data_IF_659481312333
#
_entry.id   IF_659481312333
#
_cell.length_a   1.000
_cell.length_b   1.000
_cell.length_c   1.000
_cell.angle_alpha   90.00
_cell.angle_beta   90.00
_cell.angle_gamma   90.00
#
_symmetry.space_group_name_H-M   'P 1'
#
loop_
_entity.id
_entity.type
_entity.pdbx_description
1 polymer ?
#
# COMPACT_ATOMS: atom_id res chain seq x y z
N UNK A 1 -48.36 32.77 32.66
CA UNK A 1 -46.93 33.32 32.46
C UNK A 1 -46.08 31.86 32.03
N UNK A 2 -45.89 31.76 30.84
CA UNK A 2 -44.61 31.52 30.08
C UNK A 2 -43.81 30.63 30.08
N UNK A 3 -43.63 29.72 29.75
CA UNK A 3 -42.47 29.62 28.73
C UNK A 3 -40.83 28.83 29.16
N UNK A 4 -40.27 27.74 28.48
CA UNK A 4 -40.08 27.46 27.27
C UNK A 4 -39.27 25.82 27.24
N UNK A 5 -39.99 24.99 26.59
CA UNK A 5 -39.59 24.20 25.72
C UNK A 5 -38.49 24.13 24.70
N UNK A 6 -37.48 23.23 24.54
CA UNK A 6 -36.86 22.83 22.87
C UNK A 6 -36.05 21.42 23.06
N UNK A 7 -36.20 20.68 22.82
CA UNK A 7 -35.70 19.26 22.20
C UNK A 7 -35.06 19.45 20.90
N UNK A 8 -33.90 18.95 20.15
CA UNK A 8 -33.42 19.42 18.73
C UNK A 8 -34.37 18.42 18.28
N UNK A 9 -35.07 19.58 16.98
CA UNK A 9 -35.97 18.99 15.89
C UNK A 9 -34.34 18.78 14.86
N UNK A 10 -34.45 17.73 14.13
CA UNK A 10 -33.84 16.90 12.58
C UNK A 10 -34.02 18.24 11.90
N UNK A 11 -33.19 18.91 11.41
CA UNK A 11 -33.25 19.85 10.16
C UNK A 11 -32.29 18.82 8.92
N UNK A 12 -34.30 18.30 7.88
CA UNK A 12 -33.63 18.52 6.74
C UNK A 12 -32.59 19.59 5.97
N UNK A 13 -31.51 19.55 5.60
CA UNK A 13 -30.41 20.50 4.75
C UNK A 13 -31.44 20.33 3.30
N UNK A 14 -32.61 21.82 3.26
CA UNK A 14 -33.33 21.90 2.03
C UNK A 14 -31.91 22.27 0.94
N UNK A 15 -32.72 21.75 -0.29
CA UNK A 15 -31.88 21.93 -2.04
C UNK A 15 -31.75 23.70 -1.60
N UNK A 16 -31.94 24.47 -0.93
CA UNK A 16 -31.38 26.21 -0.98
C UNK A 16 -30.70 25.95 -0.45
N UNK A 17 -29.70 25.51 0.53
CA UNK A 17 -28.49 25.99 1.12
C UNK A 17 -27.34 25.67 -0.23
N UNK A 18 -27.73 25.05 -0.71
CA UNK A 18 -26.69 24.55 -2.06
C UNK A 18 -26.64 25.07 -3.54
N UNK A 19 -27.70 26.15 -3.29
CA UNK A 19 -28.00 27.55 -4.18
C UNK A 19 -27.34 28.84 -3.57
N UNK A 20 -27.34 28.87 -2.60
CA UNK A 20 -26.80 29.92 -1.90
C UNK A 20 -25.26 29.95 -1.70
N UNK A 21 -24.73 29.18 -1.63
CA UNK A 21 -23.23 28.66 -1.31
C UNK A 21 -22.65 28.80 -3.21
N UNK A 22 -23.54 28.15 -3.97
CA UNK A 22 -23.24 28.56 -5.57
C UNK A 22 -23.57 29.95 -6.01
N UNK A 23 -24.05 30.88 -5.64
CA UNK A 23 -24.19 32.01 -5.57
C UNK A 23 -22.70 33.20 -4.77
N UNK A 24 -22.23 32.74 -3.36
CA UNK A 24 -21.66 33.52 -3.11
C UNK A 24 -19.97 33.35 -3.77
N UNK A 25 -19.45 32.14 -4.41
CA UNK A 25 -18.61 31.90 -5.72
C UNK A 25 -18.53 33.04 -6.66
N UNK A 26 -19.50 33.46 -7.04
CA UNK A 26 -20.07 33.75 -8.17
C UNK A 26 -20.50 35.67 -8.57
N UNK A 27 -20.03 36.04 -6.99
CA UNK A 27 -20.08 37.53 -6.83
C UNK A 27 -18.98 38.31 -6.76
N UNK A 28 -18.57 37.47 -7.79
CA UNK A 28 -17.64 39.15 -8.75
C UNK A 28 -18.56 39.65 -9.60
N UNK A 29 -18.00 41.16 -10.08
CA UNK A 29 -18.83 42.36 -10.91
C UNK A 29 -19.10 41.65 -12.08
N UNK A 30 -20.26 41.46 -12.70
CA UNK A 30 -20.34 41.01 -13.88
C UNK A 30 -20.34 39.84 -14.52
N UNK A 31 -20.91 38.75 -14.46
CA UNK A 31 -20.86 37.71 -15.38
C UNK A 31 -22.63 37.70 -16.44
N UNK A 32 -22.80 38.99 -16.41
CA UNK A 32 -24.09 39.14 -17.38
C UNK A 32 -23.94 40.69 -18.07
N UNK A 33 -23.18 40.48 -19.41
CA UNK A 33 -23.21 41.27 -20.24
C UNK A 33 -23.78 40.52 -21.53
N UNK A 34 -24.64 41.01 -22.22
CA UNK A 34 -25.25 40.37 -23.11
C UNK A 34 -24.14 40.65 -24.59
N UNK A 35 -23.00 39.42 -24.99
CA UNK A 35 -21.93 39.23 -25.52
C UNK A 35 -23.37 38.46 -27.17
N UNK A 36 -22.55 39.32 -28.18
CA UNK A 36 -22.96 39.37 -29.55
C UNK A 36 -21.84 37.55 -30.30
N UNK A 37 -22.44 36.84 -30.29
CA UNK A 37 -21.24 35.73 -30.37
C UNK A 37 -20.32 36.43 -32.04
N UNK A 38 -19.11 37.03 -31.74
CA UNK A 38 -17.75 36.51 -32.25
C UNK A 38 -17.39 34.95 -31.13
N UNK A 39 -17.28 34.07 -32.36
CA UNK A 39 -17.13 32.67 -31.77
C UNK A 39 -15.39 33.16 -31.53
N UNK A 40 -14.91 33.67 -30.15
CA UNK A 40 -13.72 33.67 -29.69
C UNK A 40 -13.41 32.27 -29.22
N UNK A 41 -12.23 32.38 -29.83
CA UNK A 41 -11.60 30.97 -30.05
C UNK A 41 -11.08 29.99 -28.48
N UNK A 42 -11.15 29.33 -28.32
CA UNK A 42 -11.27 28.64 -26.74
C UNK A 42 -9.62 28.85 -25.73
N UNK A 43 -9.13 29.08 -27.24
CA UNK A 43 -7.44 29.33 -26.59
C UNK A 43 -7.40 30.70 -26.00
N UNK A 44 -8.19 31.71 -26.60
CA UNK A 44 -8.10 33.01 -27.08
C UNK A 44 -9.18 33.13 -25.38
N UNK A 45 -10.40 32.78 -25.42
CA UNK A 45 -10.84 32.86 -23.77
C UNK A 45 -10.49 32.14 -23.06
N UNK A 46 -9.36 30.97 -23.33
CA UNK A 46 -8.52 30.90 -21.84
C UNK A 46 -7.80 31.61 -21.26
N UNK A 47 -7.28 32.41 -22.12
CA UNK A 47 -6.35 33.33 -22.31
C UNK A 47 -6.50 34.75 -21.24
N UNK A 48 -7.76 34.95 -21.96
CA UNK A 48 -8.70 36.33 -21.53
C UNK A 48 -9.19 35.72 -20.09
N UNK A 49 -9.59 34.67 -19.46
CA UNK A 49 -10.03 33.96 -18.28
C UNK A 49 -8.69 33.85 -17.49
N UNK A 50 -7.71 33.07 -17.98
CA UNK A 50 -5.73 33.40 -16.43
C UNK A 50 -5.98 35.06 -16.14
N UNK A 51 -5.86 36.26 -17.05
CA UNK A 51 -5.95 37.29 -16.89
C UNK A 51 -6.86 38.05 -15.95
N UNK A 52 -8.14 37.15 -16.06
CA UNK A 52 -9.19 37.69 -15.33
C UNK A 52 -9.26 36.85 -13.68
N UNK A 53 -8.73 35.75 -13.61
CA UNK A 53 -8.54 35.27 -12.38
C UNK A 53 -7.42 35.08 -11.86
N UNK A 54 -6.17 36.01 -12.49
CA UNK A 54 -4.67 35.97 -12.02
C UNK A 54 -4.49 34.72 -11.80
N UNK A 55 -4.54 33.89 -13.03
CA UNK A 55 -3.70 32.62 -13.24
C UNK A 55 -2.71 33.05 -14.21
N UNK A 56 -1.82 31.98 -14.39
CA UNK A 56 -0.62 32.16 -14.77
C UNK A 56 -0.88 31.31 -16.16
N UNK A 57 -0.61 32.30 -17.27
CA UNK A 57 -1.09 31.28 -18.59
C UNK A 57 -0.18 29.73 -18.75
N UNK A 58 -0.98 28.58 -19.23
CA UNK A 58 -0.31 27.47 -19.52
C UNK A 58 0.24 27.42 -20.88
N UNK A 59 1.24 27.40 -21.65
CA UNK A 59 1.17 27.31 -23.11
C UNK A 59 0.70 26.14 -23.51
N UNK A 60 0.74 24.65 -22.74
CA UNK A 60 0.12 23.68 -23.10
C UNK A 60 -1.26 23.72 -23.05
N UNK A 61 -1.85 24.40 -22.30
CA UNK A 61 -3.68 24.39 -22.52
C UNK A 61 -3.94 25.17 -23.34
N UNK A 62 -3.00 26.63 -24.05
CA UNK A 62 -3.23 27.35 -24.69
C UNK A 62 -3.17 26.38 -26.51
N UNK A 63 -2.01 25.85 -26.59
CA UNK A 63 -2.04 24.71 -27.57
C UNK A 63 -3.24 23.75 -27.79
N UNK A 64 -3.51 23.07 -26.79
CA UNK A 64 -4.07 21.99 -26.75
C UNK A 64 -5.62 22.53 -27.51
N UNK A 65 -6.05 23.59 -26.70
CA UNK A 65 -7.51 24.14 -27.17
C UNK A 65 -7.24 25.03 -28.58
N UNK A 66 -6.34 25.34 -28.87
CA UNK A 66 -5.96 26.18 -30.40
C UNK A 66 -5.78 25.32 -31.67
N UNK A 67 -5.64 23.82 -30.90
CA UNK A 67 -5.37 22.76 -31.85
C UNK A 67 -6.13 21.83 -31.99
N UNK A 68 -7.47 22.07 -31.24
CA UNK A 68 -8.31 20.94 -31.02
C UNK A 68 -7.80 19.32 -30.36
N UNK A 69 -6.56 19.35 -29.56
CA UNK A 69 -6.48 18.40 -29.28
C UNK A 69 -7.03 17.27 -27.84
N UNK A 70 -7.13 16.31 -28.54
CA UNK A 70 -7.90 15.19 -27.39
C UNK A 70 -7.57 15.53 -26.16
N UNK A 71 -6.06 15.37 -25.78
CA UNK A 71 -5.40 15.25 -24.73
C UNK A 71 -5.07 16.65 -24.21
N UNK A 72 -5.50 16.96 -22.80
CA UNK A 72 -5.10 18.24 -22.25
C UNK A 72 -4.65 17.83 -21.00
N UNK A 73 -3.12 17.87 -20.97
CA UNK A 73 -2.20 17.63 -19.88
C UNK A 73 -1.61 19.35 -19.96
N UNK A 74 -1.74 19.87 -18.57
CA UNK A 74 -1.07 20.68 -17.79
C UNK A 74 0.09 20.56 -17.89
N UNK A 75 1.19 21.42 -18.54
CA UNK A 75 2.55 21.49 -17.93
C UNK A 75 3.02 21.95 -16.41
N UNK A 76 2.13 23.49 -16.46
CA UNK A 76 2.02 24.28 -14.96
C UNK A 76 1.25 22.95 -14.08
N UNK A 77 1.53 23.38 -12.55
CA UNK A 77 0.99 23.15 -11.34
C UNK A 77 -0.37 23.69 -11.33
N UNK A 78 -1.42 22.70 -11.20
CA UNK A 78 -2.66 23.08 -10.48
C UNK A 78 -2.78 23.85 -8.96
N UNK A 79 -2.05 24.85 -8.98
CA UNK A 79 -2.42 25.25 -7.45
C UNK A 79 -3.81 26.18 -6.87
N UNK A 80 -4.31 25.92 -6.12
CA UNK A 80 -5.65 26.61 -5.47
C UNK A 80 -5.89 27.60 -7.00
N UNK A 81 -7.45 27.62 -7.26
CA UNK A 81 -8.19 28.03 -8.16
C UNK A 81 -7.73 27.91 -9.69
N UNK A 82 -6.84 27.01 -10.14
CA UNK A 82 -6.10 27.05 -11.77
C UNK A 82 -6.87 26.51 -12.31
N UNK A 83 -8.02 25.84 -11.88
CA UNK A 83 -9.34 25.46 -12.84
C UNK A 83 -10.44 26.35 -13.42
N UNK A 84 -10.34 28.14 -12.52
CA UNK A 84 -11.24 28.65 -13.00
C UNK A 84 -11.28 29.07 -14.02
N UNK A 85 -10.08 29.37 -14.91
CA UNK A 85 -9.66 29.88 -16.22
C UNK A 85 -10.64 29.11 -17.39
N UNK A 86 -10.79 27.83 -16.82
CA UNK A 86 -11.10 26.26 -17.80
C UNK A 86 -12.51 25.69 -17.10
N UNK A 87 -13.57 26.84 -16.39
CA UNK A 87 -14.61 26.15 -15.99
C UNK A 87 -15.47 26.47 -17.38
N UNK A 88 -15.83 27.16 -18.03
CA UNK A 88 -16.72 27.66 -19.05
C UNK A 88 -16.18 26.75 -20.03
N UNK A 89 -15.24 26.83 -20.10
CA UNK A 89 -14.44 25.93 -21.92
C UNK A 89 -14.81 24.68 -21.64
N UNK A 90 -14.15 24.04 -20.50
CA UNK A 90 -14.30 22.16 -20.36
C UNK A 90 -15.81 22.26 -20.09
N UNK A 91 -16.73 22.59 -19.61
CA UNK A 91 -18.16 22.68 -19.64
C UNK A 91 -18.96 22.03 -21.00
N UNK A 92 -18.31 23.12 -21.94
CA UNK A 92 -19.25 23.07 -23.44
C UNK A 92 -17.69 22.45 -24.55
N UNK A 93 -16.36 22.35 -23.98
CA UNK A 93 -15.85 21.87 -25.25
C UNK A 93 -16.13 19.91 -25.68
N UNK A 94 -15.98 20.21 -26.72
CA UNK A 94 -17.02 18.85 -27.62
C UNK A 94 -15.19 17.97 -27.92
N UNK A 95 -14.43 18.22 -27.85
CA UNK A 95 -12.56 17.38 -28.42
C UNK A 95 -12.17 16.94 -27.43
N UNK A 96 -11.79 17.14 -26.61
CA UNK A 96 -11.04 16.88 -24.80
C UNK A 96 -11.93 15.73 -25.02
N UNK A 97 -10.92 14.69 -24.56
CA UNK A 97 -11.62 13.08 -24.25
C UNK A 97 -11.00 12.97 -23.25
N UNK A 98 -9.68 13.20 -23.30
CA UNK A 98 -8.68 13.19 -21.82
C UNK A 98 -8.29 14.58 -21.27
N UNK A 99 -8.66 14.15 -19.75
CA UNK A 99 -8.02 15.52 -18.93
C UNK A 99 -7.29 14.90 -18.77
N UNK A 100 -5.78 15.11 -18.40
CA UNK A 100 -4.41 14.60 -17.38
C UNK A 100 -4.30 15.67 -16.32
N UNK A 101 -4.72 15.91 -15.63
CA UNK A 101 -4.20 16.75 -14.12
C UNK A 101 -3.21 16.51 -12.85
N UNK A 102 -2.54 15.12 -13.10
CA UNK A 102 -1.31 14.57 -12.44
C UNK A 102 -0.71 15.25 -12.33
N UNK A 103 -0.29 15.47 -11.02
CA UNK A 103 0.93 15.67 -9.97
C UNK A 103 0.49 17.65 -10.33
N UNK A 104 -0.50 18.03 -10.44
CA UNK A 104 -0.83 18.91 -10.49
C UNK A 104 -0.96 19.82 -9.45
N UNK A 105 -1.40 19.18 -8.13
CA UNK A 105 -1.05 19.59 -6.64
C UNK A 105 0.14 19.86 -6.17
N UNK A 106 1.37 19.50 -7.08
CA UNK A 106 2.69 19.36 -6.18
C UNK A 106 3.25 20.64 -6.81
N UNK A 107 3.40 21.13 -5.65
CA UNK A 107 4.15 22.74 -5.79
C UNK A 107 5.21 22.26 -5.05
N UNK A 108 6.39 22.67 -5.73
CA UNK A 108 8.25 22.16 -5.02
C UNK A 108 8.45 22.64 -3.74
N UNK A 109 7.65 23.01 -2.74
CA UNK A 109 7.91 23.38 -1.71
C UNK A 109 7.11 22.14 -0.35
N UNK A 110 7.93 21.86 0.48
CA UNK A 110 7.41 20.84 1.31
C UNK A 110 6.02 21.01 2.47
N UNK A 111 5.40 21.81 2.25
CA UNK A 111 4.13 22.35 2.76
C UNK A 111 3.26 22.19 2.18
N UNK A 112 3.11 21.44 1.09
CA UNK A 112 1.38 20.72 1.08
C UNK A 112 1.30 20.19 1.33
N UNK A 113 0.26 20.62 2.15
CA UNK A 113 -0.51 19.26 3.35
C UNK A 113 -2.08 19.05 2.30
N UNK A 114 -2.91 18.10 3.09
CA UNK A 114 -4.27 17.43 2.56
C UNK A 114 -4.99 18.31 2.03
N UNK A 115 -5.55 18.29 0.83
CA UNK A 115 -6.65 19.38 0.57
C UNK A 115 -6.21 20.62 -0.13
N UNK A 116 -5.08 20.61 -0.49
CA UNK A 116 -4.11 22.01 -1.43
C UNK A 116 -4.91 21.97 -2.75
N UNK A 117 -5.99 20.84 -3.53
CA UNK A 117 -6.09 20.03 -4.58
C UNK A 117 -7.44 20.72 -4.30
N UNK A 118 -8.78 20.82 -3.11
CA UNK A 118 -10.41 20.74 -2.96
C UNK A 118 -11.27 21.66 -3.82
N UNK A 119 -10.05 22.94 -3.57
CA UNK A 119 -11.01 24.14 -4.37
C UNK A 119 -10.96 23.30 -6.20
N UNK A 120 -10.38 23.04 -6.71
CA UNK A 120 -10.02 22.74 -8.05
C UNK A 120 -11.21 21.20 -8.26
N UNK A 121 -10.56 20.93 -7.49
CA UNK A 121 -11.79 19.54 -7.42
C UNK A 121 -13.48 20.17 -6.94
N UNK A 122 -13.86 20.63 -6.64
CA UNK A 122 -15.17 21.66 -6.51
C UNK A 122 -15.37 22.04 -7.81
N UNK A 123 -14.28 22.86 -8.48
CA UNK A 123 -14.86 23.10 -9.59
C UNK A 123 -14.48 22.40 -10.56
N UNK A 124 -14.20 21.09 -10.69
CA UNK A 124 -14.34 20.49 -11.54
C UNK A 124 -15.26 19.48 -11.11
N UNK A 125 -16.17 19.11 -9.87
CA UNK A 125 -17.36 18.37 -10.05
C UNK A 125 -18.50 19.52 -10.73
N UNK A 126 -18.47 20.64 -10.82
CA UNK A 126 -19.22 21.17 -11.42
C UNK A 126 -18.95 21.26 -13.13
N UNK A 127 -18.29 21.56 -13.78
CA UNK A 127 -17.90 20.92 -14.89
C UNK A 127 -18.24 19.56 -15.55
N UNK A 128 -18.14 18.90 -14.57
CA UNK A 128 -18.69 17.36 -14.83
C UNK A 128 -19.91 17.32 -14.91
N UNK A 129 -20.45 18.16 -14.01
CA UNK A 129 -22.35 17.84 -13.91
C UNK A 129 -22.42 18.01 -15.54
N UNK A 130 -21.79 19.16 -15.94
CA UNK A 130 -21.86 19.51 -17.34
C UNK A 130 -21.78 19.22 -18.93
N UNK A 131 -20.21 18.95 -18.68
CA UNK A 131 -19.67 18.05 -19.69
C UNK A 131 -19.93 16.59 -19.95
N UNK A 132 -20.14 15.87 -21.50
CA UNK A 132 -20.34 14.85 -21.72
C UNK A 132 -19.25 14.01 -22.78
N UNK A 133 -18.16 15.04 -22.75
CA UNK A 133 -16.91 14.61 -23.98
C UNK A 133 -16.02 14.16 -23.14
N UNK A 134 -15.70 14.25 -21.71
CA UNK A 134 -14.36 13.81 -21.28
C UNK A 134 -14.50 12.18 -20.78
N UNK A 135 -14.32 11.46 -21.29
CA UNK A 135 -14.32 10.19 -21.05
C UNK A 135 -13.05 9.56 -20.42
N UNK A 136 -11.97 10.20 -19.88
CA UNK A 136 -11.22 10.06 -19.10
C UNK A 136 -10.41 11.29 -18.17
N UNK A 137 -10.54 11.01 -17.36
CA UNK A 137 -9.87 11.81 -15.97
C UNK A 137 -8.67 11.36 -14.91
N UNK A 138 -7.74 11.64 -15.05
CA UNK A 138 -6.50 11.72 -13.95
C UNK A 138 -6.35 12.70 -13.28
N UNK A 139 -6.80 12.36 -12.12
CA UNK A 139 -6.28 13.12 -10.47
C UNK A 139 -5.93 12.68 -10.15
N UNK A 140 -5.08 11.90 -10.05
CA UNK A 140 -3.34 11.29 -9.53
C UNK A 140 -2.75 12.34 -8.99
N UNK A 141 -2.25 12.32 -7.62
CA UNK A 141 -1.45 13.22 -7.06
C UNK A 141 -1.65 15.16 -6.70
N UNK A 142 -3.22 15.08 -7.19
CA UNK A 142 -3.32 16.76 -7.13
C UNK A 142 -3.75 17.17 -5.48
N UNK A 143 -3.77 15.71 -4.34
CA UNK A 143 -3.74 16.52 -3.41
C UNK A 143 -5.00 16.55 -2.46
N UNK A 144 -6.06 15.52 -3.38
CA UNK A 144 -6.80 15.88 -2.59
C UNK A 144 -7.21 15.05 -1.27
N UNK A 145 -8.07 15.60 0.02
CA UNK A 145 -8.49 14.53 0.34
C UNK A 145 -9.93 14.07 0.89
N UNK A 146 -10.77 14.22 1.92
CA UNK A 146 -11.92 13.21 1.72
C UNK A 146 -12.85 14.37 0.57
N UNK A 147 -12.70 15.68 1.33
CA UNK A 147 -13.74 16.69 0.73
C UNK A 147 -13.69 16.90 -0.50
N UNK A 148 -12.50 17.18 -1.04
CA UNK A 148 -11.94 17.15 -2.30
C UNK A 148 -12.60 15.98 -3.02
N UNK A 149 -12.43 14.73 -3.14
CA UNK A 149 -12.56 13.45 -3.29
C UNK A 149 -14.72 13.61 -3.51
N UNK A 150 -14.98 14.26 -2.34
CA UNK A 150 -16.76 14.05 -1.96
C UNK A 150 -17.00 15.27 -3.19
N UNK A 151 -16.33 16.16 -3.07
CA UNK A 151 -17.13 17.07 -4.35
C UNK A 151 -16.48 16.38 -6.10
N UNK A 152 -15.44 16.01 -6.76
CA UNK A 152 -15.33 14.66 -7.54
C UNK A 152 -16.63 14.22 -7.70
N UNK A 153 -17.08 13.34 -6.67
CA UNK A 153 -18.08 12.28 -6.34
C UNK A 153 -19.53 13.10 -6.97
N UNK A 154 -19.87 14.55 -6.56
CA UNK A 154 -21.05 14.99 -6.63
C UNK A 154 -20.97 15.13 -7.65
N UNK A 155 -20.37 15.21 -8.76
CA UNK A 155 -20.07 15.78 -10.30
C UNK A 155 -20.42 14.72 -10.77
N UNK A 156 -19.51 13.44 -10.54
CA UNK A 156 -19.24 11.98 -11.30
C UNK A 156 -20.34 11.25 -11.27
N UNK A 157 -21.26 11.17 -9.80
CA UNK A 157 -22.37 10.57 -9.90
C UNK A 157 -23.41 10.41 -10.94
N UNK A 158 -23.76 11.79 -11.29
CA UNK A 158 -24.38 12.25 -12.74
C UNK A 158 -23.80 12.36 -14.50
N UNK A 159 -22.39 12.39 -14.23
CA UNK A 159 -22.02 12.44 -15.27
C UNK A 159 -22.29 11.16 -16.64
N UNK A 160 -22.77 11.16 -17.29
CA UNK A 160 -22.87 10.17 -18.50
C UNK A 160 -21.69 9.44 -19.43
N UNK A 161 -20.48 10.36 -19.16
CA UNK A 161 -19.15 10.31 -20.29
C UNK A 161 -18.16 9.75 -19.64
N UNK A 162 -17.80 10.06 -18.36
CA UNK A 162 -16.43 9.78 -18.03
C UNK A 162 -16.58 7.97 -17.53
N UNK A 163 -15.23 7.26 -18.18
CA UNK A 163 -15.25 5.59 -18.32
C UNK A 163 -14.23 5.19 -17.75
N UNK A 164 -13.17 6.40 -17.17
CA UNK A 164 -11.76 5.97 -16.37
C UNK A 164 -11.71 7.15 -15.21
N UNK A 165 -11.38 6.89 -14.41
CA UNK A 165 -11.55 8.01 -13.39
C UNK A 165 -9.95 7.19 -12.55
N UNK A 166 -9.37 8.09 -12.45
CA UNK A 166 -7.66 7.98 -11.64
C UNK A 166 -7.95 8.90 -10.52
N UNK A 167 -7.73 8.77 -9.04
CA UNK A 167 -7.81 9.25 -7.79
C UNK A 167 -6.33 8.26 -7.45
N UNK A 168 -5.29 8.01 -7.75
CA UNK A 168 -4.46 7.44 -7.26
C UNK A 168 -3.16 8.75 -6.01
N UNK A 169 -2.87 7.62 -5.20
CA UNK A 169 -1.63 9.05 -4.25
C UNK A 169 -2.15 10.22 -4.26
N UNK A 170 -3.45 10.15 -3.41
CA UNK A 170 -4.20 11.27 -2.74
C UNK A 170 -3.95 11.24 -1.29
N UNK A 171 -4.33 11.71 -0.59
CA UNK A 171 -4.86 11.44 1.27
C UNK A 171 -5.87 11.87 1.38
N UNK A 172 -7.24 10.74 0.78
CA UNK A 172 -8.40 10.48 1.34
C UNK A 172 -8.52 8.74 2.12
N UNK A 173 -9.43 9.11 3.15
CA UNK A 173 -9.61 7.49 3.77
C UNK A 173 -11.26 7.48 3.88
N UNK A 174 -11.60 7.17 4.90
CA UNK A 174 -13.30 6.46 4.84
C UNK A 174 -14.48 7.30 4.13
N UNK A 175 -14.52 8.52 4.66
CA UNK A 175 -15.49 9.30 4.13
C UNK A 175 -15.59 9.78 2.78
N UNK A 176 -14.61 10.10 1.86
CA UNK A 176 -13.81 9.98 0.51
C UNK A 176 -14.30 8.90 -0.08
N UNK A 177 -13.71 7.59 0.38
CA UNK A 177 -14.25 6.32 0.07
C UNK A 177 -15.45 6.10 -0.11
N UNK A 178 -16.25 6.52 0.98
CA UNK A 178 -17.97 6.21 0.84
C UNK A 178 -18.33 7.56 -0.04
N UNK A 179 -18.10 8.45 -0.19
CA UNK A 179 -18.77 9.21 -1.30
C UNK A 179 -18.36 8.43 -2.87
N UNK A 180 -17.06 7.91 -2.92
CA UNK A 180 -16.34 7.08 -4.11
C UNK A 180 -17.92 6.04 -4.02
N UNK A 181 -17.99 5.29 -3.23
CA UNK A 181 -19.28 4.12 -3.09
C UNK A 181 -20.18 4.75 -3.43
N UNK A 182 -21.24 5.82 -2.92
CA UNK A 182 -22.27 6.13 -3.55
C UNK A 182 -22.22 6.72 -5.07
N UNK A 183 -21.23 7.32 -5.42
CA UNK A 183 -21.16 8.32 -6.62
C UNK A 183 -21.00 6.84 -7.93
N UNK A 184 -20.73 5.56 -7.43
CA UNK A 184 -20.56 4.31 -8.22
C UNK A 184 -21.89 3.89 -8.46
N UNK A 185 -22.29 3.53 -7.15
CA UNK A 185 -24.05 3.31 -7.31
C UNK A 185 -25.11 4.35 -7.93
N UNK A 186 -25.02 5.65 -8.12
CA UNK A 186 -25.47 6.22 -9.21
C UNK A 186 -25.13 6.53 -10.39
N UNK A 187 -23.57 6.19 -10.78
CA UNK A 187 -22.62 6.25 -12.31
C UNK A 187 -22.92 5.09 -12.99
N UNK A 188 -23.71 4.77 -13.90
CA UNK A 188 -24.06 4.01 -15.31
C UNK A 188 -22.99 4.02 -16.03
N UNK A 189 -21.62 4.83 -15.92
CA UNK A 189 -20.77 5.08 -17.11
C UNK A 189 -19.12 4.60 -16.89
N UNK A 190 -18.81 4.37 -15.76
CA UNK A 190 -17.37 4.10 -15.39
C UNK A 190 -17.23 2.68 -15.56
N UNK A 191 -16.45 2.45 -16.43
CA UNK A 191 -15.29 1.26 -16.94
C UNK A 191 -14.51 1.04 -15.68
N UNK A 192 -13.13 1.70 -15.58
CA UNK A 192 -12.09 1.55 -14.76
C UNK A 192 -11.99 2.92 -13.76
N UNK A 193 -11.15 2.28 -12.38
CA UNK A 193 -11.29 2.89 -11.35
C UNK A 193 -9.86 3.09 -11.08
N UNK A 194 -8.88 3.33 -10.43
CA UNK A 194 -7.74 3.45 -9.37
C UNK A 194 -7.70 4.21 -7.98
N UNK A 195 -7.97 3.59 -7.37
CA UNK A 195 -7.87 4.70 -5.89
C UNK A 195 -6.55 3.76 -5.35
N UNK A 196 -5.39 3.59 -5.90
CA UNK A 196 -4.58 3.03 -5.17
C UNK A 196 -3.58 4.24 -4.51
N UNK A 197 -2.96 3.35 -3.13
CA UNK A 197 -2.09 4.41 -2.13
C UNK A 197 -2.81 5.54 -2.06
N UNK A 198 -4.03 5.27 -1.28
CA UNK A 198 -4.80 6.31 -0.89
C UNK A 198 -4.37 5.92 0.88
N UNK A 199 -5.17 6.42 1.58
CA UNK A 199 -5.60 5.83 3.04
C UNK A 199 -7.20 5.08 3.27
N UNK A 200 -7.51 4.20 2.44
CA UNK A 200 -9.40 4.26 2.79
C UNK A 200 -9.77 3.00 3.85
N UNK A 201 -8.32 2.41 4.19
CA UNK A 201 -8.24 1.46 5.21
C UNK A 201 -9.73 -0.18 4.86
N UNK A 202 -9.13 -1.00 5.53
CA UNK A 202 -9.98 -2.31 4.95
C UNK A 202 -11.24 -2.16 5.04
N UNK A 203 -12.08 -1.83 6.01
CA UNK A 203 -13.73 -1.81 5.81
C UNK A 203 -14.17 -0.96 4.80
N UNK A 204 -13.68 -0.09 4.09
CA UNK A 204 -14.14 1.28 3.16
C UNK A 204 -13.60 0.31 1.85
N UNK A 205 -12.23 -0.62 1.75
CA UNK A 205 -12.17 -0.96 0.36
C UNK A 205 -12.94 -2.24 0.40
N UNK A 206 -13.79 -3.31 1.33
CA UNK A 206 -14.39 -3.79 1.47
C UNK A 206 -15.84 -3.80 1.46
N UNK A 207 -16.28 -2.47 1.78
CA UNK A 207 -16.87 -1.75 1.17
C UNK A 207 -17.49 -1.58 -0.35
N UNK A 208 -16.91 -0.77 -0.62
CA UNK A 208 -16.66 -0.75 -2.34
C UNK A 208 -16.41 -1.53 -3.27
N UNK A 209 -15.75 -2.86 -3.10
CA UNK A 209 -15.55 -3.84 -3.18
C UNK A 209 -17.08 -4.75 -3.65
N UNK A 210 -18.03 -4.48 -2.44
CA UNK A 210 -19.09 -5.24 -2.60
C UNK A 210 -20.45 -4.47 -2.94
N UNK A 211 -19.99 -3.24 -3.21
CA UNK A 211 -20.93 -2.51 -3.54
C UNK A 211 -21.68 -3.06 -5.17
N UNK A 212 -23.08 -3.47 -5.44
CA UNK A 212 -23.31 -4.05 -6.36
C UNK A 212 -23.76 -2.78 -7.76
N UNK A 213 -22.18 -2.58 -8.52
CA UNK A 213 -21.86 -1.46 -9.10
C UNK A 213 -22.42 -2.93 -10.68
N UNK A 214 -23.05 -2.14 -11.48
CA UNK A 214 -23.54 -2.55 -12.57
C UNK A 214 -22.49 -2.48 -14.15
N UNK A 215 -21.59 -1.77 -13.82
CA UNK A 215 -20.55 -1.99 -14.98
C UNK A 215 -19.02 -2.44 -14.24
N UNK A 216 -18.51 -1.49 -13.52
CA UNK A 216 -17.53 -1.87 -12.94
C UNK A 216 -17.12 -3.26 -12.12
N UNK A 217 -16.41 -4.24 -12.96
CA UNK A 217 -15.89 -4.98 -12.23
C UNK A 217 -15.20 -5.23 -11.15
N UNK A 218 -14.69 -5.72 -10.15
CA UNK A 218 -13.56 -6.21 -9.36
C UNK A 218 -12.17 -5.96 -9.64
N UNK A 219 -12.02 -6.36 -10.93
CA UNK A 219 -10.93 -6.58 -11.85
C UNK A 219 -10.26 -4.94 -12.21
N UNK A 220 -11.27 -4.22 -12.60
CA UNK A 220 -11.15 -3.16 -13.25
C UNK A 220 -11.04 -1.75 -12.04
N UNK A 221 -11.12 -2.11 -11.12
CA UNK A 221 -10.76 -1.33 -9.71
C UNK A 221 -9.24 -1.50 -9.06
N UNK A 222 -8.46 -0.29 -9.09
CA UNK A 222 -6.98 -0.60 -8.05
C UNK A 222 -7.33 -0.36 -6.62
N UNK A 223 -6.79 -0.90 -5.76
CA UNK A 223 -6.89 -0.22 -4.23
C UNK A 223 -5.47 -0.74 -3.60
N UNK A 224 -4.33 -1.35 -4.97
CA UNK A 224 -3.52 -1.20 -3.89
C UNK A 224 -2.66 -0.11 -3.09
N UNK A 225 -1.95 -0.80 -1.75
CA UNK A 225 -1.23 0.53 -1.15
C UNK A 225 -2.25 1.37 -0.10
N UNK A 226 -3.98 1.06 0.14
CA UNK A 226 -4.69 1.41 0.99
C UNK A 226 -4.59 0.84 2.81
N UNK A 227 -3.79 0.17 2.90
CA UNK A 227 -4.19 -0.57 4.28
C UNK A 227 -2.82 -0.31 5.10
N UNK A 228 -2.90 1.18 4.79
CA UNK A 228 -1.42 1.80 5.91
C UNK A 228 -1.13 1.38 7.14
N UNK A 229 -2.51 1.49 7.92
CA UNK A 229 -2.36 1.26 9.35
C UNK A 229 -1.76 -0.55 9.33
N UNK A 230 -2.00 -1.22 8.75
CA UNK A 230 -1.73 -3.05 8.78
C UNK A 230 -0.29 -2.70 8.09
N UNK A 231 0.24 -2.00 7.17
CA UNK A 231 1.08 -2.16 6.57
C UNK A 231 2.29 -1.39 8.06
N UNK A 232 2.03 -0.63 8.81
CA UNK A 232 2.87 0.49 10.00
C UNK A 232 2.70 -1.13 10.89
N UNK A 233 1.80 -1.62 11.40
CA UNK A 233 1.73 -2.94 12.05
C UNK A 233 2.35 -4.18 11.94
N UNK A 234 2.92 -4.37 10.48
CA UNK A 234 3.57 -5.06 10.35
C UNK A 234 4.73 -4.61 10.23
N UNK A 235 5.25 -3.42 9.88
CA UNK A 235 6.61 -2.89 9.90
C UNK A 235 7.00 -2.96 11.67
N UNK A 236 6.25 -2.42 12.20
CA UNK A 236 6.83 -2.59 13.70
C UNK A 236 6.86 -3.50 14.62
N UNK A 237 5.88 -4.97 14.21
CA UNK A 237 6.05 -5.96 15.09
C UNK A 237 6.96 -6.47 14.25
N UNK A 238 8.03 -6.28 13.67
CA UNK A 238 9.51 -7.08 12.99
C UNK A 238 10.43 -6.05 13.48
N UNK A 239 10.32 -4.60 13.37
CA UNK A 239 11.24 -4.20 13.79
C UNK A 239 11.69 -3.91 15.66
N UNK A 240 10.88 -4.81 16.12
CA UNK A 240 10.51 -4.78 17.78
C UNK A 240 11.38 -6.49 17.33
N UNK A 241 11.17 -7.29 16.37
CA UNK A 241 11.87 -8.38 16.68
C UNK A 241 13.59 -8.12 16.23
N UNK A 242 13.95 -7.41 15.04
CA UNK A 242 15.04 -6.93 14.81
C UNK A 242 16.14 -5.97 16.11
N UNK A 243 15.20 -5.79 16.93
CA UNK A 243 16.01 -5.33 18.26
C UNK A 243 16.48 -5.85 18.56
N UNK A 244 15.46 -7.10 19.44
CA UNK A 244 15.64 -7.91 19.94
C UNK A 244 16.91 -9.13 19.19
N UNK A 245 16.68 -9.80 17.62
CA UNK A 245 17.52 -10.19 16.92
C UNK A 245 18.89 -9.51 17.25
N UNK A 246 19.19 -8.34 17.59
CA UNK A 246 20.66 -7.80 17.19
C UNK A 246 21.28 -8.03 18.56
N UNK A 247 20.48 -7.58 20.08
CA UNK A 247 20.62 -7.98 21.36
C UNK A 247 21.08 -9.37 21.37
N UNK A 248 20.21 -10.27 20.92
CA UNK A 248 20.50 -11.84 20.82
C UNK A 248 21.50 -12.19 20.05
N UNK A 249 21.87 -11.54 19.18
CA UNK A 249 23.42 -11.62 18.45
C UNK A 249 24.48 -11.49 18.93
N UNK A 250 24.37 -9.78 19.81
CA UNK A 250 25.45 -9.79 20.11
C UNK A 250 25.52 -10.76 21.21
N UNK A 251 24.94 -11.02 22.09
CA UNK A 251 24.71 -12.36 23.23
C UNK A 251 25.33 -13.63 22.95
N UNK A 252 24.41 -14.07 22.10
CA UNK A 252 25.13 -15.55 20.91
C UNK A 252 26.45 -15.47 21.12
N UNK A 253 26.76 -14.78 19.92
CA UNK A 253 28.01 -14.46 19.33
C UNK A 253 29.20 -13.95 20.51
N UNK A 254 29.25 -13.57 21.60
CA UNK A 254 29.96 -12.58 22.79
C UNK A 254 30.03 -14.37 23.39
N UNK A 255 29.17 -14.93 23.50
CA UNK A 255 29.31 -16.49 23.74
C UNK A 255 30.15 -17.41 23.10
N UNK A 256 29.38 -17.64 21.78
CA UNK A 256 29.89 -18.16 20.99
C UNK A 256 31.85 -17.96 20.74
N UNK A 257 32.22 -17.02 21.36
CA UNK A 257 33.74 -16.87 20.29
C UNK A 257 34.21 -16.88 22.31
N UNK A 258 33.69 -16.78 23.52
CA UNK A 258 34.27 -17.08 24.99
C UNK A 258 34.77 -18.72 24.55
N UNK A 259 33.59 -19.87 24.14
CA UNK A 259 33.87 -21.20 23.56
C UNK A 259 35.82 -21.41 22.94
N UNK A 260 36.02 -20.60 22.47
CA UNK A 260 37.68 -21.03 21.63
C UNK A 260 36.97 -21.71 20.61
N UNK A 261 35.83 -22.45 20.07
CA UNK A 261 35.96 -23.04 19.08
C UNK A 261 35.60 -22.32 17.78
N UNK A 262 36.14 -22.22 16.54
CA UNK A 262 36.12 -21.84 15.03
C UNK A 262 34.09 -22.14 14.86
N UNK A 263 33.67 -23.90 14.73
CA UNK A 263 32.58 -24.07 14.90
C UNK A 263 31.40 -23.25 15.62
N UNK A 264 31.38 -23.13 16.97
CA UNK A 264 30.33 -22.19 17.27
C UNK A 264 30.61 -21.06 17.46
N UNK A 265 31.30 -20.20 16.37
CA UNK A 265 31.33 -18.93 16.23
C UNK A 265 31.00 -18.62 14.77
N UNK A 266 31.24 -19.41 14.07
CA UNK A 266 30.71 -19.65 12.57
C UNK A 266 29.50 -19.70 12.38
N UNK A 267 28.64 -21.36 13.01
CA UNK A 267 27.32 -21.61 13.38
C UNK A 267 26.02 -20.61 14.38
N UNK A 268 26.69 -19.99 15.05
CA UNK A 268 26.16 -18.94 15.82
C UNK A 268 26.20 -17.40 14.62
N UNK A 269 27.23 -17.06 13.93
CA UNK A 269 27.19 -15.85 13.17
C UNK A 269 26.04 -16.28 11.90
N UNK A 270 26.28 -17.38 11.55
CA UNK A 270 25.30 -17.84 10.68
C UNK A 270 23.78 -17.64 10.97
N UNK A 271 23.64 -18.45 11.66
CA UNK A 271 22.14 -18.23 12.30
C UNK A 271 21.89 -16.57 12.54
N UNK A 272 22.63 -16.03 13.65
CA UNK A 272 22.27 -14.27 13.47
C UNK A 272 22.09 -13.52 12.79
N UNK A 273 22.62 -13.66 11.81
CA UNK A 273 22.83 -12.62 10.49
C UNK A 273 21.64 -13.26 9.37
N UNK A 274 21.15 -14.30 9.62
CA UNK A 274 19.96 -15.17 8.93
C UNK A 274 19.02 -14.33 9.66
N UNK A 275 19.10 -14.24 11.25
CA UNK A 275 17.80 -13.47 12.14
C UNK A 275 17.83 -12.51 11.48
N UNK A 276 18.88 -11.59 11.79
CA UNK A 276 18.78 -10.44 11.78
C UNK A 276 18.64 -9.66 10.07
N UNK A 277 18.36 -10.67 9.15
CA UNK A 277 18.07 -10.32 7.74
C UNK A 277 17.03 -10.58 7.43
N UNK A 278 16.11 -11.44 8.12
CA UNK A 278 15.00 -11.68 8.25
C UNK A 278 14.18 -10.57 8.58
N UNK A 279 14.57 -9.52 9.74
CA UNK A 279 13.71 -8.83 10.58
C UNK A 279 13.92 -7.47 10.15
N UNK A 280 14.99 -7.41 9.57
CA UNK A 280 15.36 -5.59 8.72
C UNK A 280 14.94 -5.54 7.24
N UNK A 281 14.90 -7.09 6.56
CA UNK A 281 14.06 -7.05 5.18
C UNK A 281 12.17 -7.32 5.26
N UNK A 282 11.83 -7.32 6.34
CA UNK A 282 10.57 -7.11 6.67
C UNK A 282 10.28 -5.99 7.00
N UNK A 283 11.01 -5.51 7.98
CA UNK A 283 10.92 -4.30 8.47
C UNK A 283 10.85 -3.13 7.49
N UNK A 284 11.63 -3.41 6.35
CA UNK A 284 12.05 -2.39 5.26
C UNK A 284 10.66 -2.54 4.30
N UNK A 285 10.42 -3.68 4.02
CA UNK A 285 9.32 -3.57 2.83
C UNK A 285 8.15 -3.22 3.68
N UNK A 286 7.44 -3.31 4.35
CA UNK A 286 6.26 -2.35 4.76
C UNK A 286 6.70 -1.43 5.24
N UNK A 287 7.71 -0.79 5.48
CA UNK A 287 7.85 0.35 5.85
C UNK A 287 7.64 1.53 4.63
N UNK A 288 8.20 0.95 3.46
CA UNK A 288 8.15 1.47 1.86
C UNK A 288 7.51 1.01 1.10
N UNK A 289 5.88 0.70 1.56
CA UNK A 289 4.96 -0.05 0.72
C UNK A 289 4.49 1.34 -0.28
N UNK A 290 4.61 2.80 0.02
CA UNK A 290 3.91 3.66 -0.63
C UNK A 290 5.14 3.71 -2.38
N UNK A 291 6.59 3.39 -1.93
CA UNK A 291 7.19 3.15 -2.61
C UNK A 291 7.32 2.26 -4.00
N UNK A 292 6.73 1.87 -5.63
CA UNK A 292 6.58 1.12 -5.63
C UNK A 292 7.94 0.37 -6.49
N UNK A 293 9.00 1.03 -6.94
CA UNK A 293 10.08 0.65 -7.36
C UNK A 293 11.21 0.07 -6.00
N UNK A 294 10.97 0.92 -4.78
CA UNK A 294 12.36 0.22 -3.63
C UNK A 294 11.10 -0.97 -3.08
N UNK A 295 9.45 -1.03 -2.93
CA UNK A 295 8.78 -1.84 -2.30
C UNK A 295 9.27 -3.10 -3.39
N UNK A 296 8.90 -2.98 -4.31
CA UNK A 296 9.28 -4.39 -5.28
C UNK A 296 10.90 -5.21 -4.71
N UNK A 297 11.76 -4.43 -4.93
CA UNK A 297 13.15 -4.94 -4.44
C UNK A 297 13.02 -5.69 -2.82
N UNK A 298 12.22 -4.46 -2.04
CA UNK A 298 12.55 -4.94 -0.81
C UNK A 298 11.75 -5.99 -0.15
N UNK A 299 10.71 -6.23 -1.39
CA UNK A 299 9.40 -7.66 -1.40
C UNK A 299 10.28 -8.95 -2.05
N UNK A 300 11.33 -8.44 -2.56
CA UNK A 300 12.19 -9.78 -2.89
C UNK A 300 13.00 -10.37 -1.73
N UNK A 301 13.36 -9.48 -1.13
CA UNK A 301 14.35 -9.65 -0.39
C UNK A 301 14.12 -10.22 1.86
N UNK A 302 12.88 -9.76 1.51
CA UNK A 302 11.47 -9.89 2.75
C UNK A 302 11.34 -11.87 2.42
N UNK A 303 11.18 -11.84 1.17
CA UNK A 303 10.39 -13.62 0.48
C UNK A 303 11.85 -14.65 0.86
N UNK A 304 13.16 -14.01 0.27
CA UNK A 304 14.29 -14.42 0.64
C UNK A 304 14.84 -14.86 1.72
N UNK A 305 14.67 -13.66 2.49
CA UNK A 305 15.04 -13.57 3.99
C UNK A 305 14.38 -14.57 4.96
N UNK A 306 13.16 -15.17 4.37
CA UNK A 306 12.16 -16.64 5.02
C UNK A 306 13.21 -17.94 4.96
N UNK A 307 13.90 -18.33 3.45
CA UNK A 307 14.28 -18.96 3.08
C UNK A 307 15.83 -18.91 3.73
N UNK A 308 16.36 -18.04 4.11
CA UNK A 308 17.99 -17.84 4.52
C UNK A 308 17.76 -17.98 6.44
N UNK A 309 16.85 -17.47 6.88
CA UNK A 309 16.14 -17.89 7.99
C UNK A 309 15.96 -19.66 8.48
N UNK A 310 15.42 -19.93 7.97
CA UNK A 310 15.37 -21.48 7.68
C UNK A 310 16.23 -22.05 7.61
N UNK A 311 17.69 -22.47 7.05
CA UNK A 311 18.25 -22.83 6.51
C UNK A 311 19.55 -22.37 7.61
N UNK A 312 19.42 -20.93 7.74
CA UNK A 312 20.33 -20.55 9.55
C UNK A 312 20.13 -21.14 10.77
N UNK A 313 18.83 -21.56 10.89
CA UNK A 313 18.35 -21.80 12.08
C UNK A 313 18.92 -23.15 11.95
N UNK A 314 18.68 -24.28 11.13
CA UNK A 314 19.52 -25.52 11.23
C UNK A 314 21.13 -25.19 11.58
N UNK A 315 22.13 -24.16 10.95
CA UNK A 315 23.35 -24.11 11.15
C UNK A 315 23.87 -24.73 13.27
N UNK A 316 23.44 -23.87 13.65
CA UNK A 316 23.93 -24.17 15.13
C UNK A 316 23.29 -25.50 15.86
N UNK A 317 22.36 -26.10 15.27
CA UNK A 317 21.55 -27.60 15.61
C UNK A 317 22.18 -28.28 14.97
N UNK A 318 22.75 -28.44 13.87
CA UNK A 318 23.48 -29.45 13.20
C UNK A 318 24.79 -29.30 13.12
N UNK A 319 25.30 -28.05 13.63
CA UNK A 319 27.10 -28.30 13.12
C UNK A 319 27.02 -28.58 14.43
N UNK A 320 26.76 -28.04 15.84
CA UNK A 320 27.03 -28.44 17.00
C UNK A 320 26.18 -29.40 17.78
N UNK A 321 25.26 -29.18 17.32
CA UNK A 321 24.41 -30.79 17.89
C UNK A 321 24.53 -32.01 17.39
N UNK A 322 24.64 -32.20 16.08
CA UNK A 322 24.29 -33.15 15.57
C UNK A 322 25.81 -33.08 14.68
N UNK A 323 27.00 -32.75 15.29
CA UNK A 323 28.61 -33.06 14.92
C UNK A 323 28.51 -34.26 13.73
N UNK A 324 28.52 -35.24 14.37
CA UNK A 324 28.72 -36.48 14.30
C UNK A 324 27.92 -37.36 13.00
N UNK A 325 26.79 -36.86 12.83
CA UNK A 325 26.02 -37.44 11.85
C UNK A 325 26.12 -36.88 10.95
N UNK A 326 26.62 -37.36 9.73
CA UNK A 326 26.45 -37.41 8.28
C UNK A 326 25.13 -37.23 7.67
N UNK A 327 23.84 -37.41 8.04
CA UNK A 327 22.94 -37.40 7.72
C UNK A 327 22.51 -35.42 8.47
N UNK A 328 23.03 -34.89 9.38
CA UNK A 328 22.60 -33.82 9.47
C UNK A 328 23.75 -32.93 8.62
N UNK A 329 24.88 -33.29 8.16
CA UNK A 329 25.29 -32.49 6.97
C UNK A 329 24.76 -32.42 5.87
N UNK A 330 24.30 -33.41 5.40
CA UNK A 330 23.09 -33.36 3.91
C UNK A 330 22.38 -32.67 4.31
N UNK A 331 21.43 -32.62 5.24
CA UNK A 331 20.45 -31.48 5.52
C UNK A 331 20.95 -30.07 5.63
N UNK A 332 21.65 -29.70 6.07
CA UNK A 332 22.65 -28.63 6.32
C UNK A 332 22.84 -28.31 4.60
N UNK A 333 23.71 -29.10 3.66
CA UNK A 333 23.97 -29.07 2.33
C UNK A 333 22.13 -28.79 1.47
N UNK A 334 21.43 -29.83 1.61
CA UNK A 334 19.88 -29.38 1.19
C UNK A 334 19.32 -27.90 1.91
N UNK A 335 19.62 -27.48 2.78
CA UNK A 335 18.75 -26.20 3.45
C UNK A 335 19.46 -25.60 2.27
N UNK A 336 20.87 -25.05 2.26
CA UNK A 336 21.27 -24.16 1.85
C UNK A 336 20.73 -24.13 0.29
N UNK A 337 20.73 -25.52 -0.85
CA UNK A 337 20.44 -25.46 -1.89
C UNK A 337 19.53 -25.04 -1.99
N UNK A 338 18.54 -25.56 -1.47
CA UNK A 338 16.42 -24.89 -1.41
C UNK A 338 16.69 -23.68 -1.08
N UNK A 339 17.50 -23.07 -0.09
CA UNK A 339 17.83 -21.69 0.15
C UNK A 339 18.26 -20.66 -0.98
N UNK A 340 19.14 -21.32 -1.72
CA UNK A 340 19.67 -20.88 -3.17
C UNK A 340 18.37 -21.13 -4.03
N UNK A 341 17.87 -22.00 -4.71
CA UNK A 341 16.94 -21.85 -5.34
C UNK A 341 15.63 -21.21 -5.12
N UNK A 342 15.25 -21.32 -3.55
CA UNK A 342 14.17 -20.25 -3.16
C UNK A 342 14.10 -18.92 -3.41
N UNK A 343 15.45 -18.20 -3.59
CA UNK A 343 15.70 -16.68 -3.80
C UNK A 343 15.92 -16.62 -5.10
N UNK A 344 16.29 -17.27 -5.92
CA UNK A 344 16.40 -17.49 -6.75
C UNK A 344 14.97 -17.57 -7.93
N UNK A 345 14.41 -18.37 -7.27
CA UNK A 345 12.67 -18.57 -7.55
C UNK A 345 11.81 -17.06 -7.43
N UNK A 346 12.43 -16.01 -6.53
CA UNK A 346 11.46 -15.06 -5.77
C UNK A 346 12.11 -14.20 -6.15
N UNK A 347 13.32 -14.31 -7.10
CA UNK A 347 13.93 -13.03 -8.12
C UNK A 347 13.01 -13.08 -9.58
N UNK A 348 13.18 -14.45 -10.04
CA UNK A 348 13.08 -14.74 -11.31
C UNK A 348 10.85 -14.61 -11.30
N UNK A 349 10.10 -14.56 -10.86
CA UNK A 349 8.90 -15.11 -10.89
C UNK A 349 8.24 -13.77 -10.08
N UNK A 350 7.11 -12.88 -10.48
CA UNK A 350 6.38 -12.29 -9.74
C UNK A 350 5.66 -12.52 -8.55
N UNK A 351 5.99 -12.26 -7.35
CA UNK A 351 5.63 -12.33 -6.24
C UNK A 351 4.27 -11.92 -5.42
N UNK A 352 3.39 -12.68 -5.35
CA UNK A 352 2.24 -12.32 -4.45
C UNK A 352 0.65 -13.21 -5.68
N UNK A 353 1.21 -14.13 -6.57
CA UNK A 353 0.65 -14.72 -7.55
C UNK A 353 0.08 -15.96 -7.30
N UNK A 354 -1.20 -16.49 -7.24
CA UNK A 354 -1.12 -17.37 -6.89
C UNK A 354 -0.36 -19.07 -6.51
N UNK A 355 0.35 -18.65 -7.63
CA UNK A 355 1.66 -19.38 -8.00
C UNK A 355 2.67 -19.59 -6.84
N UNK A 356 3.19 -18.46 -7.10
CA UNK A 356 4.30 -18.08 -6.79
C UNK A 356 4.02 -18.11 -5.02
N UNK A 357 2.91 -18.25 -4.30
CA UNK A 357 2.88 -18.29 -2.90
C UNK A 357 2.65 -19.61 -2.29
N UNK A 358 1.95 -20.38 -3.59
CA UNK A 358 1.96 -22.31 -3.45
C UNK A 358 3.48 -22.56 -3.13
N UNK A 359 4.08 -22.52 -4.06
CA UNK A 359 5.30 -22.76 -4.03
C UNK A 359 6.29 -22.68 -3.09
N UNK A 360 6.55 -21.13 -2.62
CA UNK A 360 7.04 -20.16 -1.73
C UNK A 360 6.94 -21.06 -0.38
N UNK A 361 5.18 -21.25 -0.13
CA UNK A 361 4.84 -21.89 1.02
C UNK A 361 5.30 -23.70 0.84
N UNK A 362 5.15 -24.13 -0.08
CA UNK A 362 5.68 -25.70 0.50
C UNK A 362 7.16 -25.74 -0.17
N UNK A 363 7.91 -25.12 -0.73
CA UNK A 363 9.38 -25.23 0.22
C UNK A 363 9.98 -24.37 1.36
N UNK A 364 9.26 -23.49 2.03
CA UNK A 364 9.50 -23.03 3.02
C UNK A 364 8.73 -24.43 4.02
N UNK A 365 7.85 -25.11 4.46
CA UNK A 365 7.60 -26.13 4.96
C UNK A 365 8.15 -27.03 4.86
N UNK A 366 8.47 -27.69 3.63
CA UNK A 366 9.61 -28.89 3.60
C UNK A 366 10.86 -28.32 4.21
N UNK A 367 11.34 -27.60 3.84
CA UNK A 367 12.12 -26.88 4.60
C UNK A 367 12.42 -27.14 5.92
N UNK A 368 11.70 -26.43 6.38
CA UNK A 368 11.01 -26.66 7.82
C UNK A 368 10.98 -27.75 8.94
N UNK A 369 10.60 -28.78 8.20
CA UNK A 369 10.18 -30.31 8.20
C UNK A 369 11.55 -31.57 8.34
N UNK A 370 12.40 -30.71 7.49
CA UNK A 370 13.51 -31.14 7.10
C UNK A 370 14.36 -31.85 8.83
N UNK A 371 14.19 -31.62 9.78
CA UNK A 371 14.83 -32.19 11.24
C UNK A 371 14.05 -32.93 11.38
N UNK A 372 12.95 -33.61 10.64
CA UNK A 372 12.46 -35.03 11.08
C UNK A 372 13.14 -36.20 10.22
N UNK A 373 13.99 -35.51 9.03
CA UNK A 373 14.83 -36.66 8.45
C UNK A 373 16.22 -37.16 9.84
N UNK A 374 16.21 -36.14 10.61
CA UNK A 374 17.65 -36.33 11.67
C UNK A 374 17.08 -36.47 13.29
N UNK A 375 15.12 -36.78 13.37
CA UNK A 375 14.66 -36.91 14.39
C UNK A 375 15.21 -37.44 15.77
N UNK A 376 15.25 -38.79 15.41
CA UNK A 376 15.74 -40.24 16.15
C UNK A 376 17.16 -39.89 16.69
N UNK A 377 18.39 -39.15 16.00
CA UNK A 377 19.54 -38.55 16.18
C UNK A 377 19.31 -37.17 16.82
N UNK A 378 18.72 -36.35 16.58
CA UNK A 378 18.27 -34.93 17.03
C UNK A 378 17.86 -34.92 18.84
N UNK A 379 16.88 -36.08 18.59
CA UNK A 379 16.22 -36.22 20.24
C UNK A 379 17.10 -37.24 20.97
N UNK A 380 18.02 -37.78 21.02
CA UNK A 380 18.92 -38.61 21.33
C UNK A 380 20.54 -37.66 21.68
N UNK A 381 20.86 -37.17 21.09
CA UNK A 381 21.90 -35.93 20.85
C UNK A 381 21.77 -35.08 21.73
N UNK A 382 20.68 -34.01 21.53
CA UNK A 382 20.36 -32.77 22.16
C UNK A 382 19.82 -32.58 23.22
N UNK A 383 20.09 -32.33 24.25
CA UNK A 383 19.20 -31.84 25.47
C UNK A 383 17.25 -31.75 25.53
N UNK A 384 17.17 -32.80 26.02
CA UNK A 384 15.42 -32.84 25.70
C UNK A 384 14.99 -31.67 26.07
N UNK A 385 15.44 -30.31 26.93
CA UNK A 385 14.26 -29.16 26.58
C UNK A 385 14.64 -28.22 25.53
N UNK A 386 15.88 -28.38 25.37
CA UNK A 386 15.80 -27.82 23.99
C UNK A 386 15.24 -28.34 22.48
N UNK A 387 14.95 -29.86 22.51
CA UNK A 387 14.48 -30.46 21.82
C UNK A 387 12.83 -29.79 21.53
N UNK A 388 12.53 -29.83 23.21
CA UNK A 388 10.75 -29.50 23.10
C UNK A 388 10.80 -27.88 22.70
N UNK A 389 12.04 -26.77 23.16
CA UNK A 389 11.61 -25.65 22.55
C UNK A 389 11.79 -25.73 21.00
N UNK A 390 12.22 -26.53 20.36
CA UNK A 390 12.37 -26.48 18.82
C UNK A 390 10.83 -27.34 18.42
N UNK A 391 10.40 -28.03 19.45
CA UNK A 391 9.14 -28.97 18.58
C UNK A 391 8.04 -27.88 18.46
N UNK A 392 8.05 -26.98 19.90
CA UNK A 392 6.90 -26.49 20.29
C UNK A 392 7.09 -24.93 19.03
N UNK A 393 8.46 -24.44 18.79
CA UNK A 393 8.78 -23.40 17.29
C UNK A 393 8.54 -23.97 16.46
N UNK A 394 8.16 -25.21 15.92
CA UNK A 394 7.65 -25.79 14.89
C UNK A 394 6.46 -25.47 14.88
N UNK A 395 5.90 -26.10 15.95
CA UNK A 395 4.20 -26.04 16.07
C UNK A 395 3.83 -24.14 15.73
N UNK A 396 4.34 -23.56 16.32
CA UNK A 396 3.92 -22.20 16.41
C UNK A 396 4.35 -21.99 14.96
N UNK A 397 5.08 -22.15 14.61
CA UNK A 397 5.61 -21.46 13.32
C UNK A 397 4.78 -22.38 11.55
N UNK A 398 3.63 -23.72 12.56
CA UNK A 398 3.41 -24.20 10.83
C UNK A 398 1.59 -23.53 11.80
N UNK A 399 0.66 -23.36 12.77
CA UNK A 399 0.11 -22.44 13.37
C UNK A 399 -0.50 -21.17 12.26
N UNK A 400 1.32 -20.36 12.44
CA UNK A 400 1.59 -19.11 11.83
C UNK A 400 0.50 -19.48 10.60
N UNK A 401 0.76 -20.08 9.84
CA UNK A 401 0.74 -20.37 8.06
C UNK A 401 -0.58 -20.30 8.22
N UNK A 402 -1.48 -20.67 8.93
CA UNK A 402 -3.04 -20.07 9.08
C UNK A 402 -3.52 -18.71 8.52
N UNK A 403 -2.62 -18.11 9.51
CA UNK A 403 -3.02 -16.40 9.24
C UNK A 403 -2.23 -16.01 8.20
N UNK A 404 -0.94 -16.76 7.60
CA UNK A 404 -0.50 -15.84 6.25
C UNK A 404 -1.70 -16.32 5.46
N UNK A 405 -1.95 -17.63 5.18
CA UNK A 405 -3.24 -17.82 3.86
C UNK A 405 -4.72 -17.21 4.15
N UNK A 406 -5.01 -16.77 4.91
CA UNK A 406 -6.10 -15.85 5.73
C UNK A 406 -5.91 -14.28 5.48
N UNK A 407 -4.08 -14.04 5.25
CA UNK A 407 -4.38 -12.31 5.25
C UNK A 407 -4.93 -11.65 3.93
N UNK A 408 -5.29 -12.47 2.96
CA UNK A 408 -6.32 -11.77 1.60
C UNK A 408 -7.59 -11.66 2.14
N UNK A 409 -8.19 -12.40 2.84
CA UNK A 409 -9.61 -12.19 3.52
C UNK A 409 -9.68 -10.91 4.42
N UNK A 410 -8.43 -11.01 5.31
CA UNK A 410 -8.28 -9.52 6.70
C UNK A 410 -6.93 -9.30 6.05
N UNK A 411 -6.17 -8.03 6.29
CA UNK A 411 -4.75 -7.86 6.10
C UNK A 411 -3.93 -7.67 7.38
N UNK A 412 -5.00 -7.69 8.64
CA UNK A 412 -4.53 -7.97 9.80
C UNK A 412 -3.97 -9.07 10.17
N UNK A 413 -4.44 -9.96 9.05
CA UNK A 413 -3.56 -11.89 9.98
C UNK A 413 -2.17 -11.47 9.31
N UNK A 414 -1.87 -10.96 8.54
CA UNK A 414 -0.69 -11.07 8.48
C UNK A 414 0.35 -10.13 9.49
N UNK A 415 -0.16 -9.08 10.34
CA UNK A 415 0.76 -8.76 11.26
C UNK A 415 0.13 -9.67 12.44
N UNK A 416 -0.57 -10.73 12.49
CA UNK A 416 -0.72 -12.08 13.55
C UNK A 416 0.21 -12.92 12.80
N UNK A 417 0.36 -13.35 11.41
CA UNK A 417 1.51 -14.66 11.28
C UNK A 417 2.62 -13.87 11.69
N UNK A 418 3.36 -12.51 11.88
CA UNK A 418 4.61 -11.84 12.46
C UNK A 418 4.83 -12.13 13.97
N UNK A 419 3.88 -12.28 14.18
CA UNK A 419 3.89 -12.38 15.77
C UNK A 419 3.94 -14.11 15.85
N UNK A 420 3.60 -14.55 15.24
CA UNK A 420 3.55 -16.37 15.39
C UNK A 420 5.74 -16.72 14.71
N UNK A 421 5.75 -15.81 13.96
CA UNK A 421 7.15 -15.90 13.17
C UNK A 421 8.60 -15.56 14.69
N UNK A 422 7.61 -14.47 15.37
CA UNK A 422 8.26 -13.89 16.41
C UNK A 422 8.01 -14.67 18.13
N UNK A 423 7.71 -15.57 17.77
CA UNK A 423 7.36 -16.24 18.88
C UNK A 423 8.29 -17.47 18.23
N UNK A 424 8.26 -18.09 17.40
CA UNK A 424 8.93 -19.19 17.12
C UNK A 424 9.99 -18.83 16.93
N UNK A 425 10.99 -17.74 16.37
CA UNK A 425 12.34 -17.73 16.23
C UNK A 425 13.00 -17.64 17.86
N UNK A 426 11.79 -17.05 19.08
CA UNK A 426 12.60 -16.97 20.16
C UNK A 426 12.65 -18.07 20.82
N UNK A 427 11.66 -19.00 20.81
CA UNK A 427 11.84 -20.48 20.79
C UNK A 427 13.17 -21.12 20.35
N UNK A 428 13.36 -20.98 18.86
CA UNK A 428 15.11 -21.33 18.55
C UNK A 428 15.67 -21.14 19.13
N UNK A 429 16.24 -19.48 19.34
CA UNK A 429 16.97 -18.45 19.56
C UNK A 429 17.71 -19.18 20.94
N UNK A 430 16.11 -19.59 21.94
CA UNK A 430 16.49 -20.00 23.20
C UNK A 430 16.98 -21.25 23.52
N UNK A 431 16.46 -22.22 22.66
CA UNK A 431 17.19 -23.80 22.05
C UNK A 431 18.63 -23.52 21.80
N UNK A 432 19.37 -22.94 21.07
CA UNK A 432 20.64 -22.62 20.95
C UNK A 432 21.13 -22.05 21.75
N UNK A 433 21.01 -20.82 22.24
CA UNK A 433 21.70 -20.04 23.25
C UNK A 433 21.50 -20.98 24.64
N UNK A 434 20.71 -21.38 25.37
CA UNK A 434 20.68 -22.14 26.79
C UNK A 434 20.93 -23.60 26.33
N UNK A 435 21.34 -24.32 25.42
CA UNK A 435 21.46 -25.92 25.43
C UNK A 435 22.20 -26.20 23.97
N UNK A 436 22.17 -25.51 23.30
CA UNK A 436 23.28 -26.27 22.29
C UNK A 436 24.27 -25.57 22.11
N UNK A 437 24.61 -24.22 22.64
CA UNK A 437 25.79 -23.95 22.47
C UNK A 437 26.78 -24.03 23.37
N UNK A 438 26.26 -24.26 24.63
CA UNK A 438 27.04 -24.86 25.75
C UNK A 438 27.78 -26.03 25.60
N UNK A 439 26.75 -26.91 24.72
CA UNK A 439 27.97 -28.28 24.25
C UNK A 439 28.55 -28.71 24.14
N UNK A 440 29.81 -29.24 24.83
CA UNK A 440 31.26 -29.73 24.59
C UNK A 440 31.67 -30.29 23.59
N UNK A 441 32.33 -30.24 22.61
CA UNK A 441 32.25 -30.41 21.05
C UNK A 441 34.31 -30.78 21.16
N UNK A 442 34.72 -30.91 22.26
CA UNK A 442 35.77 -31.74 22.89
C UNK A 442 35.74 -32.92 23.15
#
# INVERSE_FOLDING_TARGET
>A
MSQISNGPTSSNKSSGDEAEEESDLLRTPSLHRHYKPQRIDEGDLYIENCQRFHVNVDPSVVITLKTSWHVLKPTKAFCEGSMLPLFDILSTNTFIKKLDLEGAGMVSNSNAGPGNGNSNARILGLILRKNTTITELNLSRTGLDDDGVIEVCKGLGANPAVRRLRLARNNFGERGAEAVRAALAANGSLEWLDLSRNALGFTSVHRLMSCPCNRLRKKDMDIEGNFVFEEVLNAMSHAIGFVAAAIGAATLLGEAYATGSARHIWACAIYSSCLMFLYISSTLYHSFFMLPLTNKILKICDHCAIYTLIAGTYSPLMMIGLRHSPTAVVVVIMEWLLCFLGCVFSISVPLGTRLSRVVEMTVYLVMGLMVLAVWPEFKTAIPAPAVELVKWGGVVYITGILFYVLDKKKPIFHSVWHMFVLIASILHWFSVYKYVLPMNIL
#
